data_IF_666663576969
#
_entry.id   IF_666663576969
#
_cell.length_a   1.000
_cell.length_b   1.000
_cell.length_c   1.000
_cell.angle_alpha   90.00
_cell.angle_beta   90.00
_cell.angle_gamma   90.00
#
_symmetry.space_group_name_H-M   'P 1'
#
loop_
_entity.id
_entity.type
_entity.pdbx_description
1 polymer ?
#
# COMPACT_ATOMS: atom_id res chain seq x y z
N UNK A 1 -14.72 -15.85 15.60
CA UNK A 1 -13.36 -16.43 14.86
C UNK A 1 -12.64 -15.10 14.50
N UNK A 2 -11.89 -14.40 15.00
CA UNK A 2 -11.19 -13.22 14.87
C UNK A 2 -10.14 -13.33 13.79
N UNK A 3 -10.29 -13.60 12.46
CA UNK A 3 -8.50 -13.40 11.74
C UNK A 3 -8.01 -12.09 11.29
N UNK A 4 -7.17 -11.82 12.49
CA UNK A 4 -6.75 -10.92 12.66
C UNK A 4 -5.64 -10.30 11.56
N UNK A 5 -5.76 -9.37 10.96
CA UNK A 5 -4.93 -9.35 9.54
C UNK A 5 -3.71 -9.45 9.95
N UNK A 6 -2.82 -8.87 10.85
CA UNK A 6 -1.34 -9.19 11.18
C UNK A 6 -0.61 -10.36 11.34
N UNK A 7 -1.66 -11.23 11.38
CA UNK A 7 -1.53 -12.86 11.28
C UNK A 7 -0.64 -13.07 10.09
N UNK A 8 -1.88 -12.84 9.21
CA UNK A 8 -1.39 -13.51 7.63
C UNK A 8 -0.40 -13.14 6.71
N UNK A 9 -0.10 -11.67 6.85
CA UNK A 9 1.22 -11.51 5.92
C UNK A 9 2.48 -11.71 6.91
N UNK A 10 2.57 -11.50 7.87
CA UNK A 10 3.52 -11.85 8.83
C UNK A 10 3.59 -13.84 8.89
N UNK A 11 2.73 -14.43 8.79
CA UNK A 11 2.94 -15.72 8.65
C UNK A 11 3.10 -15.71 7.15
N UNK A 12 2.63 -15.22 6.02
CA UNK A 12 3.46 -15.40 5.16
C UNK A 12 4.90 -15.00 4.97
N UNK A 13 5.22 -14.23 5.61
CA UNK A 13 6.74 -13.79 5.46
C UNK A 13 7.75 -15.09 6.63
N UNK A 14 7.01 -15.41 7.45
CA UNK A 14 7.68 -16.50 8.43
C UNK A 14 7.52 -18.11 7.75
N UNK A 15 6.78 -18.38 6.86
CA UNK A 15 6.80 -19.59 6.10
C UNK A 15 7.35 -19.16 4.95
N UNK A 16 8.02 -18.28 4.11
CA UNK A 16 8.91 -17.83 3.09
C UNK A 16 9.88 -17.04 3.68
N UNK A 17 10.79 -17.17 4.92
CA UNK A 17 11.58 -15.68 5.47
C UNK A 17 12.27 -15.55 4.82
N UNK A 18 13.22 -16.36 3.99
CA UNK A 18 14.00 -15.84 2.83
C UNK A 18 14.03 -14.90 2.08
N UNK A 19 12.59 -14.94 1.10
CA UNK A 19 12.12 -13.84 0.54
C UNK A 19 12.45 -12.47 1.41
N UNK A 20 11.61 -12.59 2.05
CA UNK A 20 12.22 -10.80 2.92
C UNK A 20 13.27 -10.28 3.47
N UNK A 21 13.90 -11.59 4.20
CA UNK A 21 15.01 -11.82 4.43
C UNK A 21 16.10 -11.78 3.44
N UNK A 22 16.33 -11.90 2.65
CA UNK A 22 16.87 -12.03 1.27
C UNK A 22 17.15 -10.10 0.83
N UNK A 23 15.11 -10.03 0.30
CA UNK A 23 15.57 -8.89 -0.54
C UNK A 23 15.81 -7.69 0.44
N UNK A 24 14.96 -7.56 1.88
CA UNK A 24 15.18 -6.48 2.47
C UNK A 24 16.30 -6.34 3.81
N UNK A 25 16.75 -7.31 3.66
CA UNK A 25 17.87 -7.13 4.86
C UNK A 25 19.29 -6.60 4.54
N UNK A 26 19.19 -5.22 5.67
CA UNK A 26 20.55 -4.61 5.87
C UNK A 26 19.85 -3.61 4.77
N UNK A 27 18.40 -3.20 4.00
CA UNK A 27 17.94 -1.83 3.36
C UNK A 27 17.28 -1.11 4.70
N UNK A 28 17.48 0.10 4.16
CA UNK A 28 16.47 1.43 5.56
C UNK A 28 15.35 0.76 4.79
N UNK A 29 14.18 0.90 5.46
CA UNK A 29 12.59 0.92 5.56
C UNK A 29 12.60 2.22 4.74
N UNK A 30 11.86 2.56 3.30
CA UNK A 30 11.43 3.40 2.49
C UNK A 30 10.97 4.45 3.45
N UNK A 31 11.35 5.84 3.65
CA UNK A 31 10.74 6.75 4.50
C UNK A 31 9.38 8.03 3.42
N UNK A 32 8.87 7.34 2.59
CA UNK A 32 7.68 7.23 2.15
C UNK A 32 7.30 6.73 1.36
N UNK A 33 5.96 6.59 0.57
CA UNK A 33 5.35 5.87 -0.14
C UNK A 33 5.84 5.89 -1.28
N UNK A 34 6.23 6.94 -1.99
CA UNK A 34 6.78 7.43 -3.28
C UNK A 34 7.97 6.60 -3.55
N UNK A 35 8.96 6.27 -2.27
CA UNK A 35 10.18 5.43 -2.07
C UNK A 35 9.60 4.08 -2.16
N UNK A 36 8.76 3.81 -1.54
CA UNK A 36 8.46 2.22 -1.16
C UNK A 36 7.94 1.91 -2.73
N UNK A 37 6.82 3.25 -3.52
CA UNK A 37 6.43 2.65 -4.65
C UNK A 37 7.31 2.07 -6.04
N UNK A 38 8.12 3.17 -6.23
CA UNK A 38 9.25 2.87 -7.14
C UNK A 38 10.31 1.83 -6.78
N UNK A 39 10.61 1.56 -5.53
CA UNK A 39 10.90 0.20 -5.40
C UNK A 39 10.79 -1.05 -5.17
N UNK A 40 10.70 -2.04 -6.56
CA UNK A 40 9.91 -3.30 -6.47
C UNK A 40 10.15 -4.20 -5.47
N UNK A 41 10.94 -4.01 -4.76
CA UNK A 41 11.30 -5.08 -3.57
C UNK A 41 10.12 -4.44 -2.35
N UNK A 42 10.47 -3.12 -2.37
CA UNK A 42 9.68 -2.65 -1.43
C UNK A 42 8.00 -2.63 -1.61
N UNK A 43 7.93 -2.19 -2.44
CA UNK A 43 6.46 -2.14 -3.33
C UNK A 43 5.86 -3.77 -3.38
N UNK A 44 6.81 -4.92 -3.42
CA UNK A 44 6.02 -6.39 -3.36
C UNK A 44 5.46 -6.72 -2.09
N UNK A 45 6.67 -6.08 -0.96
CA UNK A 45 6.06 -6.24 0.65
C UNK A 45 4.76 -5.49 1.10
N UNK A 46 5.11 -4.27 0.08
CA UNK A 46 3.97 -3.17 1.08
C UNK A 46 2.41 -3.98 0.47
N UNK A 47 2.53 -4.50 -1.08
CA UNK A 47 1.09 -5.33 -1.49
C UNK A 47 0.66 -6.49 -0.56
N UNK A 48 1.86 -7.41 -0.81
CA UNK A 48 1.38 -8.56 0.29
C UNK A 48 1.02 -8.18 1.63
N UNK A 49 1.58 -6.93 2.63
CA UNK A 49 0.73 -6.57 3.23
C UNK A 49 -0.76 -6.27 3.07
N UNK A 50 -0.96 -5.10 2.40
CA UNK A 50 -2.57 -5.04 1.65
C UNK A 50 -3.59 -6.08 1.43
N UNK A 51 -2.84 -7.11 0.69
CA UNK A 51 -3.52 -8.75 0.11
C UNK A 51 -4.15 -9.27 1.55
N UNK A 52 -2.85 -9.51 2.55
CA UNK A 52 -3.42 -10.07 3.90
C UNK A 52 -4.79 -9.64 4.04
N UNK A 53 -4.86 -7.90 4.08
CA UNK A 53 -5.78 -7.76 4.34
C UNK A 53 -7.39 -6.65 3.60
N UNK A 54 -6.88 -7.87 2.38
CA UNK A 54 -7.86 -7.72 1.61
C UNK A 54 -7.80 -6.31 0.86
N UNK A 55 -7.13 -5.23 0.94
CA UNK A 55 -7.38 -3.90 0.41
C UNK A 55 -6.03 -3.42 -0.55
N UNK A 56 -5.91 -4.33 -1.41
CA UNK A 56 -5.34 -4.01 -2.63
C UNK A 56 -6.07 -3.06 -3.99
N UNK A 57 -6.93 -2.92 -3.70
CA UNK A 57 -7.90 -2.25 -4.34
C UNK A 57 -7.03 -1.01 -4.88
N UNK A 58 -6.94 -0.27 -3.98
CA UNK A 58 -6.18 1.15 -4.43
C UNK A 58 -4.50 1.29 -5.34
N UNK A 59 -4.14 0.08 -4.86
CA UNK A 59 -3.00 0.10 -5.49
C UNK A 59 -3.07 -0.56 -6.88
N UNK A 60 -3.77 -1.62 -6.99
CA UNK A 60 -3.94 -2.23 -8.35
C UNK A 60 -4.57 -1.10 -9.20
N UNK A 61 -5.13 0.13 -8.87
CA UNK A 61 -6.12 0.97 -9.75
C UNK A 61 -4.93 2.04 -10.08
N UNK A 62 -3.81 2.34 -8.82
CA UNK A 62 -2.79 3.64 -9.24
C UNK A 62 -1.81 2.60 -10.18
N UNK A 63 -1.76 0.94 -10.24
CA UNK A 63 -1.07 0.67 -11.04
C UNK A 63 -1.55 0.62 -12.41
N UNK A 64 -2.73 0.11 -12.83
CA UNK A 64 -3.78 0.56 -13.94
C UNK A 64 -3.51 2.15 -14.45
N UNK A 65 -4.09 2.84 -13.49
CA UNK A 65 -3.46 4.07 -14.06
C UNK A 65 -1.96 4.26 -14.68
N UNK A 66 -0.87 3.95 -14.22
CA UNK A 66 0.43 4.17 -14.90
C UNK A 66 0.58 3.48 -16.02
N UNK A 67 -0.26 2.27 -15.87
CA UNK A 67 0.06 1.61 -17.89
C UNK A 67 -0.96 2.23 -18.50
N UNK A 68 -2.11 2.75 -18.20
CA UNK A 68 -2.90 3.46 -18.98
C UNK A 68 -1.96 4.47 -19.81
N UNK A 69 -1.51 5.47 -18.63
CA UNK A 69 -0.82 7.15 -18.92
C UNK A 69 0.54 6.44 -20.02
N UNK A 70 1.32 5.83 -19.40
CA UNK A 70 2.59 4.12 -20.47
C UNK A 70 1.77 4.57 -21.82
N UNK A 71 0.66 3.60 -22.07
CA UNK A 71 0.39 3.58 -23.29
C UNK A 71 -0.87 4.24 -24.08
N UNK A 72 -1.76 4.95 -23.43
CA UNK A 72 -2.84 5.63 -24.08
C UNK A 72 -3.78 4.66 -24.60
N UNK A 73 -3.95 3.84 -23.97
CA UNK A 73 -5.18 2.61 -24.99
C UNK A 73 -6.36 2.74 -24.22
N UNK A 74 -7.28 3.02 -24.75
CA UNK A 74 -8.40 3.67 -24.74
C UNK A 74 -9.35 1.73 -23.76
N UNK A 75 -8.76 0.30 -24.85
CA UNK A 75 -9.53 -0.80 -23.77
C UNK A 75 -9.35 -0.71 -22.64
N UNK A 76 -7.83 -0.11 -22.18
CA UNK A 76 -7.24 -0.23 -20.92
C UNK A 76 -7.92 1.25 -20.27
N UNK A 77 -7.75 2.04 -20.12
CA UNK A 77 -9.38 2.84 -19.98
C UNK A 77 -10.26 2.41 -19.39
N UNK A 78 -11.43 1.55 -20.35
CA UNK A 78 -12.57 1.14 -20.29
C UNK A 78 -12.30 0.07 -19.09
N UNK A 79 -11.42 -0.79 -19.05
CA UNK A 79 -11.07 -2.09 -18.26
C UNK A 79 -10.77 -1.04 -16.96
N UNK A 80 -10.04 0.28 -16.75
CA UNK A 80 -10.18 0.73 -15.13
C UNK A 80 -11.70 1.09 -14.91
N UNK A 81 -12.01 1.59 -15.89
CA UNK A 81 -13.70 2.08 -15.65
C UNK A 81 -14.54 0.86 -15.02
N UNK A 82 -14.60 0.04 -15.76
CA UNK A 82 -15.31 -0.93 -15.30
C UNK A 82 -14.86 -2.02 -14.00
N UNK A 83 -13.57 -1.55 -13.66
CA UNK A 83 -12.99 -2.99 -12.88
C UNK A 83 -13.02 -1.78 -11.43
N UNK A 84 -12.87 -0.42 -11.02
CA UNK A 84 -12.75 0.45 -9.91
C UNK A 84 -13.65 1.47 -9.84
N UNK A 85 -14.00 1.89 -11.10
CA UNK A 85 -15.11 3.41 -10.93
C UNK A 85 -16.13 3.71 -11.06
N UNK A 86 -16.71 2.69 -11.71
CA UNK A 86 -18.59 2.97 -12.02
C UNK A 86 -19.00 2.00 -10.77
N UNK A 87 -20.47 2.53 -10.42
CA UNK A 87 -21.24 2.00 -9.55
C UNK A 87 -21.50 0.74 -8.89
N UNK A 88 -21.58 0.25 -10.13
CA UNK A 88 -21.60 -1.49 -9.70
C UNK A 88 -20.20 -2.05 -10.12
N UNK A 89 -19.02 -1.59 -9.67
CA UNK A 89 -17.48 -2.13 -10.33
C UNK A 89 -17.31 -3.36 -8.87
N UNK A 90 -16.86 -4.35 -9.51
CA UNK A 90 -16.25 -5.81 -8.54
C UNK A 90 -15.37 -5.05 -7.28
N UNK A 91 -14.26 -4.18 -7.53
CA UNK A 91 -13.58 -3.90 -6.54
C UNK A 91 -13.40 -2.16 -6.68
N UNK A 92 -14.58 -1.64 -6.94
CA UNK A 92 -14.66 0.02 -6.53
C UNK A 92 -13.48 0.48 -5.76
N UNK A 93 -13.07 1.54 -5.87
CA UNK A 93 -12.20 2.23 -5.04
C UNK A 93 -13.15 4.06 -4.68
N UNK A 94 -12.62 4.66 -3.41
CA UNK A 94 -13.38 5.30 -3.00
C UNK A 94 -13.01 6.68 -3.36
N UNK A 95 -13.45 7.12 -4.65
CA UNK A 95 -13.47 8.69 -5.00
C UNK A 95 -14.29 9.85 -4.90
N UNK A 96 -13.68 10.88 -4.76
CA UNK A 96 -14.93 11.55 -4.95
C UNK A 96 -15.77 12.15 -5.68
N UNK A 97 -16.93 12.51 -5.30
CA UNK A 97 -18.33 12.33 -6.69
C UNK A 97 -18.29 13.00 -7.93
N UNK A 98 -17.51 14.56 -7.59
CA UNK A 98 -16.43 14.75 -8.75
C UNK A 98 -15.84 14.12 -9.82
N UNK A 99 -14.73 13.75 -9.45
CA UNK A 99 -13.68 12.60 -9.35
C UNK A 99 -14.33 11.76 -10.70
N UNK A 100 -15.51 10.75 -9.63
CA UNK A 100 -15.99 9.85 -10.43
C UNK A 100 -16.95 10.25 -12.02
N UNK A 101 -17.99 11.52 -11.23
CA UNK A 101 -18.88 12.23 -12.29
C UNK A 101 -18.40 12.44 -13.77
N UNK A 102 -16.77 12.92 -13.47
CA UNK A 102 -15.80 13.30 -14.71
C UNK A 102 -15.71 11.89 -15.32
N UNK A 103 -15.25 10.81 -14.76
CA UNK A 103 -15.37 9.43 -15.41
C UNK A 103 -16.15 8.89 -16.22
N UNK A 104 -17.56 8.89 -15.52
CA UNK A 104 -18.75 8.42 -16.08
C UNK A 104 -18.94 9.61 -16.98
N UNK A 105 -18.89 10.86 -17.50
CA UNK A 105 -19.19 11.41 -18.43
C UNK A 105 -18.16 11.07 -19.88
N UNK A 106 -16.87 10.52 -19.34
CA UNK A 106 -16.26 9.83 -20.48
C UNK A 106 -16.23 8.56 -21.04
N UNK A 107 -16.67 7.78 -19.88
CA UNK A 107 -16.28 6.12 -20.32
C UNK A 107 -17.52 5.59 -19.44
N UNK A 108 -18.41 6.18 -19.62
CA UNK A 108 -19.64 5.71 -18.94
C UNK A 108 -20.29 5.45 -19.62
N UNK A 109 -22.01 4.63 -20.10
CA UNK A 109 -22.59 4.08 -21.20
C UNK A 109 -22.93 5.13 -22.68
N UNK A 110 -23.34 6.73 -21.79
CA UNK A 110 -23.73 7.44 -22.60
C UNK A 110 -21.72 8.27 -22.67
N UNK A 111 -21.38 8.29 -22.42
CA UNK A 111 -19.75 9.09 -22.26
C UNK A 111 -19.34 9.01 -23.93
N UNK A 112 -18.37 9.87 -24.20
CA UNK A 112 -18.13 10.35 -25.42
C UNK A 112 -16.67 8.65 -25.75
N UNK A 113 -16.55 7.85 -24.72
CA UNK A 113 -15.74 6.65 -25.38
C UNK A 113 -14.29 6.98 -25.43
N UNK A 114 -14.02 7.85 -25.27
CA UNK A 114 -12.61 8.73 -25.00
C UNK A 114 -12.13 9.87 -24.23
N UNK A 115 -10.89 9.72 -23.69
CA UNK A 115 -11.09 10.97 -22.91
C UNK A 115 -9.27 11.43 -22.82
N UNK A 116 -8.85 12.48 -22.43
CA UNK A 116 -7.54 13.15 -22.37
C UNK A 116 -6.78 12.10 -22.19
N UNK A 117 -4.89 12.14 -21.91
CA UNK A 117 -4.59 11.23 -21.66
C UNK A 117 -4.05 11.60 -19.72
N UNK A 118 -4.28 12.28 -19.52
CA UNK A 118 -4.34 12.91 -18.06
C UNK A 118 -5.92 12.67 -17.56
N UNK A 119 -6.69 12.13 -17.77
CA UNK A 119 -8.08 12.14 -17.62
C UNK A 119 -8.33 11.51 -16.10
N UNK A 120 -6.97 10.18 -15.46
CA UNK A 120 -7.31 10.01 -14.70
C UNK A 120 -6.10 10.50 -13.10
N UNK A 121 -5.23 11.81 -13.80
CA UNK A 121 -4.72 11.81 -12.81
C UNK A 121 -5.45 12.58 -11.42
N UNK A 122 -6.20 12.99 -11.31
CA UNK A 122 -7.33 13.87 -9.98
C UNK A 122 -7.62 12.36 -9.27
N UNK A 123 -8.05 11.80 -9.72
CA UNK A 123 -8.44 10.36 -9.44
C UNK A 123 -7.25 9.23 -8.36
N UNK A 124 -5.69 9.53 -9.39
CA UNK A 124 -4.72 8.70 -9.29
C UNK A 124 -4.47 9.87 -8.25
N UNK A 125 -4.35 10.67 -7.84
CA UNK A 125 -3.48 11.95 -6.41
C UNK A 125 -4.61 11.74 -5.65
N UNK A 126 -5.85 11.75 -5.87
CA UNK A 126 -6.59 11.14 -4.66
C UNK A 126 -6.39 9.77 -4.23
N UNK A 127 -6.69 8.96 -4.62
CA UNK A 127 -6.01 7.47 -4.37
C UNK A 127 -4.58 7.10 -3.63
N UNK A 128 -3.98 7.65 -4.13
CA UNK A 128 -2.42 8.14 -3.46
C UNK A 128 -2.52 8.80 -2.02
N UNK A 129 -3.29 9.54 -2.32
CA UNK A 129 -3.49 10.30 -1.04
C UNK A 129 -4.25 9.33 0.29
N UNK A 130 -5.01 8.67 -0.01
CA UNK A 130 -5.69 7.58 0.65
C UNK A 130 -4.67 6.60 1.08
N UNK A 131 -4.46 6.21 -0.23
CA UNK A 131 -3.25 4.75 0.62
C UNK A 131 -1.93 5.33 1.77
N UNK A 132 -1.46 6.75 1.19
CA UNK A 132 -0.14 7.02 1.92
C UNK A 132 -1.18 7.37 3.35
N UNK A 133 -2.54 7.82 3.79
CA UNK A 133 -3.05 8.23 5.28
C UNK A 133 -3.24 7.00 5.82
N UNK A 134 -3.53 6.16 4.87
CA UNK A 134 -4.45 4.55 5.56
C UNK A 134 -3.25 3.34 5.32
N UNK A 135 -3.02 2.72 4.51
CA UNK A 135 -2.94 1.47 4.46
C UNK A 135 -1.36 1.84 4.60
N UNK A 136 -0.70 2.69 3.88
CA UNK A 136 0.99 2.70 3.69
C UNK A 136 1.40 3.02 5.52
N UNK A 137 0.67 4.10 5.89
CA UNK A 137 0.61 4.40 7.69
C UNK A 137 0.59 3.16 8.66
N UNK A 138 -0.31 2.24 8.07
CA UNK A 138 -0.43 0.77 9.02
C UNK A 138 1.15 -0.02 8.76
N UNK A 139 1.32 0.12 7.34
CA UNK A 139 2.26 -0.81 6.86
C UNK A 139 3.27 -0.58 7.89
N UNK A 140 3.96 0.82 7.68
CA UNK A 140 5.42 1.29 8.50
C UNK A 140 5.27 1.01 9.74
N UNK A 141 3.61 0.79 10.57
CA UNK A 141 4.21 0.38 11.97
C UNK A 141 3.94 -0.97 11.95
N UNK A 142 3.87 -1.72 11.40
CA UNK A 142 3.67 -3.32 11.45
C UNK A 142 4.92 -3.67 10.94
N UNK A 143 6.01 -3.26 9.92
CA UNK A 143 7.13 -3.32 9.50
C UNK A 143 8.12 -3.15 10.35
N UNK A 144 8.05 -1.98 11.19
CA UNK A 144 8.64 -2.00 12.62
C UNK A 144 8.48 -2.94 13.69
N UNK A 145 7.70 -3.58 14.14
CA UNK A 145 7.57 -5.08 14.68
C UNK A 145 7.83 -6.03 13.94
N UNK A 146 7.83 -6.17 12.98
CA UNK A 146 8.77 -7.41 11.84
C UNK A 146 9.90 -7.14 11.97
N UNK A 147 10.52 -5.99 11.72
CA UNK A 147 12.05 -5.54 11.60
C UNK A 147 12.15 -5.81 13.53
N UNK A 148 12.04 -5.49 14.19
CA UNK A 148 12.11 -5.71 15.63
C UNK A 148 12.50 -7.12 15.97
N UNK A 149 11.60 -8.12 15.51
CA UNK A 149 11.38 -9.79 15.54
C UNK A 149 12.13 -9.59 14.76
N UNK A 150 12.81 -9.89 13.33
CA UNK A 150 13.41 -10.61 12.15
C UNK A 150 15.18 -9.95 12.84
N UNK A 151 15.22 -8.87 12.83
CA UNK A 151 16.72 -8.61 13.33
C UNK A 151 17.21 -8.33 14.82
N UNK A 152 15.91 -9.09 15.74
CA UNK A 152 16.61 -8.96 17.17
C UNK A 152 17.24 -7.85 18.03
N UNK A 153 16.67 -6.70 17.51
CA UNK A 153 17.28 -5.37 17.77
C UNK A 153 15.93 -5.04 18.93
N UNK A 154 16.04 -5.97 20.23
CA UNK A 154 15.55 -5.52 21.23
C UNK A 154 15.53 -3.90 21.63
N UNK A 155 15.18 -2.81 21.39
CA UNK A 155 14.70 -1.83 21.84
C UNK A 155 14.74 -1.89 23.27
N UNK A 156 16.14 -1.58 24.01
CA UNK A 156 16.99 -0.99 25.08
C UNK A 156 16.48 -1.65 26.11
N UNK A 157 16.26 -3.14 26.38
CA UNK A 157 15.51 -3.76 27.91
C UNK A 157 16.93 -3.98 28.66
N UNK A 158 18.22 -4.24 27.92
CA UNK A 158 18.94 -4.33 28.45
C UNK A 158 19.63 -3.21 29.50
N UNK A 159 19.23 -1.88 29.05
CA UNK A 159 20.15 -0.40 29.80
C UNK A 159 19.47 -0.11 30.99
N UNK A 160 18.23 -0.77 31.40
CA UNK A 160 17.77 -0.27 33.11
C UNK A 160 17.76 -0.74 34.26
N UNK A 161 18.70 -2.23 33.87
CA UNK A 161 19.19 -2.97 35.31
C UNK A 161 21.08 -2.84 35.36
N UNK A 162 21.85 -1.91 35.51
CA UNK A 162 22.63 -2.18 36.29
C UNK A 162 22.93 -2.05 37.84
N UNK A 163 23.07 -3.34 37.79
CA UNK A 163 23.06 -3.55 39.81
C UNK A 163 24.28 -2.34 40.37
N UNK A 164 24.86 -1.63 40.04
CA UNK A 164 25.79 -0.79 40.49
C UNK A 164 25.15 0.80 40.55
N UNK A 165 24.03 1.21 40.53
CA UNK A 165 23.07 2.04 40.78
C UNK A 165 23.38 2.73 42.05
N UNK A 166 24.11 3.77 42.26
CA UNK A 166 24.48 4.16 44.04
C UNK A 166 23.07 4.64 44.50
N UNK A 167 23.20 3.43 45.84
CA UNK A 167 22.04 3.68 46.70
C UNK A 167 21.96 5.27 47.28
N UNK A 168 21.46 6.28 47.00
CA UNK A 168 20.78 6.98 48.17
C UNK A 168 21.00 7.01 49.24
N UNK A 169 21.39 7.10 50.28
CA UNK A 169 20.67 7.20 51.73
C UNK A 169 20.51 8.46 52.10
N UNK A 170 18.98 8.01 52.96
CA UNK A 170 18.36 9.31 53.49
C UNK A 170 19.12 9.94 54.69
#
# INVERSE_FOLDING_TARGET
>A
MGWHGVDAWQAGLAETPGYFEEVVRGQAAPDSFDACYQDQAWFTIFWLFCNSEYATENLDFIRAVDQFASTGDLDVAQEIYDRYVKDDAPTQVNLRSSNRTTLDELLGPDGEGHGPPDMFDSSREEIQALVRSDNYARFLRELVEVQTILWGETAGADAWWNEDAPRVES
#
